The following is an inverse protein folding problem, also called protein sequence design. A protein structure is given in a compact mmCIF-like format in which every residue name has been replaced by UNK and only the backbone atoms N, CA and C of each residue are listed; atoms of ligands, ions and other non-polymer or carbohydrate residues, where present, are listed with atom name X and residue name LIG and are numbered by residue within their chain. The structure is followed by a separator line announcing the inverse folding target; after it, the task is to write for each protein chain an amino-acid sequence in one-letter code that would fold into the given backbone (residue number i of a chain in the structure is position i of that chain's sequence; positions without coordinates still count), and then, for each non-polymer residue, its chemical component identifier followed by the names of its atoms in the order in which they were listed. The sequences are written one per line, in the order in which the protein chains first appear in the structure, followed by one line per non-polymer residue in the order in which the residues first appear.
data_IF_493881525574
#
_entry.id   IF_493881525574
#
_cell.length_a   1.000
_cell.length_b   1.000
_cell.length_c   1.000
_cell.angle_alpha   90.00
_cell.angle_beta   90.00
_cell.angle_gamma   90.00
#
_symmetry.space_group_name_H-M   'P 1'
#
loop_
_entity.id
_entity.type
_entity.pdbx_description
1 polymer ?
#
# COMPACT_ATOMS: atom_id res chain seq x y z
N UNK A 1 -11.78 5.57 -19.38
CA UNK A 1 -11.40 5.86 -18.20
C UNK A 1 -10.42 6.97 -17.40
N UNK A 2 -10.61 7.97 -16.51
CA UNK A 2 -9.35 8.77 -16.46
C UNK A 2 -8.57 8.42 -15.83
N UNK A 3 -8.14 7.04 -14.99
CA UNK A 3 -7.21 6.50 -13.80
C UNK A 3 -6.59 5.83 -14.72
N UNK A 4 -5.26 5.82 -14.22
CA UNK A 4 -4.47 4.73 -14.71
C UNK A 4 -3.52 4.47 -13.52
N UNK A 5 -3.64 3.05 -13.35
CA UNK A 5 -2.63 2.09 -12.22
C UNK A 5 -1.07 1.85 -12.40
N UNK A 6 -0.17 1.66 -12.11
CA UNK A 6 1.21 1.29 -12.38
C UNK A 6 2.14 0.92 -11.33
N UNK A 7 2.21 -0.50 -11.21
CA UNK A 7 2.73 -1.12 -10.28
C UNK A 7 3.68 -1.42 -10.60
N UNK A 8 5.09 -0.11 -9.69
CA UNK A 8 6.40 -0.16 -9.59
C UNK A 8 7.02 -1.96 -10.06
N UNK A 9 7.76 -2.33 -10.59
CA UNK A 9 8.49 -3.80 -10.65
C UNK A 9 9.82 -3.87 -9.97
N UNK A 10 9.65 -4.95 -9.15
CA UNK A 10 10.84 -5.24 -8.38
C UNK A 10 12.30 -4.93 -9.59
N UNK A 11 13.08 -3.90 -8.76
CA UNK A 11 14.56 -3.86 -9.07
C UNK A 11 14.33 -2.91 -10.98
N UNK A 12 13.28 -2.02 -11.11
CA UNK A 12 12.65 -1.06 -11.65
C UNK A 12 13.70 -0.95 -12.74
N UNK A 13 14.25 -0.89 -13.70
CA UNK A 13 14.46 0.20 -14.52
C UNK A 13 13.56 0.99 -15.15
N UNK A 14 14.11 1.95 -15.83
CA UNK A 14 13.31 2.98 -16.50
C UNK A 14 12.32 2.06 -17.69
N UNK A 15 12.95 1.37 -18.45
CA UNK A 15 12.60 0.65 -19.58
C UNK A 15 11.18 -0.67 -18.98
N UNK A 16 11.92 -0.84 -17.62
CA UNK A 16 10.82 -1.84 -17.66
C UNK A 16 9.23 -1.32 -16.65
N UNK A 17 10.06 0.12 -16.13
CA UNK A 17 8.91 0.67 -15.58
C UNK A 17 7.52 1.07 -16.89
N UNK A 18 8.52 2.09 -18.04
CA UNK A 18 8.00 2.21 -19.15
C UNK A 18 6.62 1.38 -19.66
N UNK A 19 7.27 0.01 -19.54
CA UNK A 19 6.67 -1.20 -20.22
C UNK A 19 5.52 -1.05 -19.25
N UNK A 20 5.12 -1.10 -18.41
CA UNK A 20 4.35 -1.56 -17.13
C UNK A 20 3.43 0.01 -17.47
N UNK A 21 3.91 1.23 -17.81
CA UNK A 21 2.89 2.10 -18.03
C UNK A 21 2.14 1.61 -19.72
N UNK A 22 2.83 1.04 -20.51
CA UNK A 22 2.55 0.73 -21.57
C UNK A 22 1.36 -0.54 -21.45
N UNK A 23 1.41 -1.55 -20.93
CA UNK A 23 0.97 -2.94 -20.46
C UNK A 23 -0.68 -2.02 -19.88
N UNK A 24 -0.93 -0.71 -19.36
CA UNK A 24 -1.85 -0.80 -18.37
C UNK A 24 -2.99 -0.21 -19.61
N UNK A 25 -2.55 0.63 -20.38
CA UNK A 25 -3.51 1.17 -21.70
C UNK A 25 -3.54 -0.02 -22.99
N UNK A 26 -2.79 -1.16 -22.49
CA UNK A 26 -2.96 -2.28 -23.93
C UNK A 26 -2.08 -1.66 -25.00
N UNK A 27 -0.33 -0.63 -24.65
CA UNK A 27 0.12 -0.53 -26.01
C UNK A 27 1.05 -1.26 -26.17
N UNK A 28 0.76 -1.78 -27.58
CA UNK A 28 1.82 -2.69 -27.94
C UNK A 28 3.25 -2.35 -28.04
N UNK A 29 3.79 -3.47 -27.19
CA UNK A 29 5.29 -3.17 -27.36
C UNK A 29 6.01 -4.53 -27.88
N UNK A 30 7.18 -4.14 -28.45
CA UNK A 30 8.11 -5.37 -28.69
C UNK A 30 9.37 -5.17 -27.87
N UNK A 31 10.29 -6.46 -27.99
CA UNK A 31 11.21 -6.26 -27.25
C UNK A 31 12.66 -5.74 -28.41
N UNK A 32 12.33 -5.36 -29.42
CA UNK A 32 12.95 -4.40 -30.04
C UNK A 32 13.08 -3.20 -29.98
N UNK A 33 11.90 -2.45 -29.13
CA UNK A 33 11.14 -1.00 -29.50
C UNK A 33 12.67 -0.74 -28.12
N UNK A 34 12.70 0.54 -28.40
CA UNK A 34 14.24 1.57 -27.30
C UNK A 34 12.84 1.87 -26.02
N UNK A 35 13.74 2.27 -24.88
CA UNK A 35 12.69 3.06 -24.22
C UNK A 35 12.26 4.60 -24.45
N UNK A 36 12.41 5.40 -25.27
CA UNK A 36 12.38 6.61 -25.99
C UNK A 36 11.09 5.96 -26.91
N UNK A 37 10.68 5.39 -27.91
CA UNK A 37 9.78 4.65 -28.72
C UNK A 37 8.72 4.38 -27.66
N UNK A 38 8.83 3.59 -26.82
CA UNK A 38 7.48 3.21 -25.77
C UNK A 38 7.57 4.65 -24.90
N UNK A 39 7.92 5.26 -24.20
CA UNK A 39 7.44 6.59 -23.90
C UNK A 39 7.17 7.58 -24.50
N UNK A 40 7.29 7.80 -25.93
CA UNK A 40 6.15 8.78 -26.85
C UNK A 40 5.13 7.70 -26.93
N UNK A 41 5.21 6.31 -27.45
CA UNK A 41 3.65 5.73 -27.31
C UNK A 41 2.95 5.96 -25.86
N UNK A 42 3.58 5.74 -24.95
CA UNK A 42 2.92 6.13 -23.72
C UNK A 42 1.95 7.30 -23.36
N UNK A 43 3.44 8.64 -23.39
CA UNK A 43 2.72 9.60 -23.76
C UNK A 43 1.45 10.23 -24.15
N UNK A 44 2.19 10.05 -25.95
CA UNK A 44 0.68 9.99 -26.62
C UNK A 44 -0.78 9.73 -26.47
N UNK A 45 -0.44 8.09 -26.13
CA UNK A 45 -2.07 7.40 -25.32
C UNK A 45 -2.72 8.16 -24.65
N UNK A 46 -2.01 8.38 -23.70
CA UNK A 46 -2.49 8.84 -22.37
C UNK A 46 -3.28 9.69 -22.43
N UNK A 47 -2.23 10.86 -23.36
CA UNK A 47 -3.09 12.36 -23.35
C UNK A 47 -4.43 12.51 -24.31
N UNK A 48 -4.43 11.51 -24.96
CA UNK A 48 -5.63 11.12 -25.95
C UNK A 48 -6.30 9.97 -25.56
N UNK A 49 -6.24 9.28 -24.80
CA UNK A 49 -7.01 8.51 -23.82
C UNK A 49 -7.82 9.36 -22.92
N UNK A 50 -7.44 10.44 -22.47
CA UNK A 50 -7.81 11.84 -21.68
C UNK A 50 -7.19 11.10 -19.94
N UNK A 51 -5.72 10.19 -19.84
CA UNK A 51 -5.82 10.43 -18.34
C UNK A 51 -6.14 11.42 -17.96
N UNK A 52 -6.34 11.72 -16.50
CA UNK A 52 -6.40 12.66 -15.69
C UNK A 52 -5.63 12.32 -14.21
N UNK A 53 -5.62 10.72 -14.01
CA UNK A 53 -5.04 10.42 -12.75
C UNK A 53 -3.93 9.27 -13.06
N UNK A 54 -2.93 9.55 -12.73
CA UNK A 54 -1.70 8.32 -13.06
C UNK A 54 -1.84 8.31 -10.99
N UNK A 55 -1.64 7.11 -10.61
CA UNK A 55 -1.61 5.65 -9.40
C UNK A 55 -0.26 5.46 -9.50
N UNK A 56 0.67 5.29 -9.35
CA UNK A 56 2.22 4.55 -8.94
C UNK A 56 2.46 4.05 -7.54
N UNK A 57 2.02 2.76 -7.98
CA UNK A 57 2.40 1.66 -6.78
C UNK A 57 3.35 1.28 -5.81
N UNK A 58 4.01 1.08 -5.41
CA UNK A 58 5.34 0.48 -4.26
C UNK A 58 6.34 1.69 -4.55
N UNK A 59 6.48 2.75 -4.94
CA UNK A 59 7.53 3.99 -5.31
C UNK A 59 9.11 3.35 -4.39
N UNK A 60 8.66 2.61 -3.16
CA UNK A 60 9.88 2.42 -2.56
C UNK A 60 10.26 1.27 -2.83
N UNK A 61 10.11 0.36 -4.61
CA UNK A 61 10.65 -0.48 -5.00
C UNK A 61 12.29 0.30 -5.86
N UNK A 62 11.82 1.13 -6.05
CA UNK A 62 12.74 2.03 -6.85
C UNK A 62 13.85 2.56 -5.61
N UNK A 63 14.96 1.64 -6.11
CA UNK A 63 16.47 2.28 -5.37
C UNK A 63 17.43 3.02 -6.19
N UNK A 64 17.18 4.85 -6.28
CA UNK A 64 17.23 5.88 -7.22
C UNK A 64 19.23 5.96 -6.30
N UNK A 65 20.13 5.31 -5.34
CA UNK A 65 21.42 5.12 -5.31
C UNK A 65 21.80 4.09 -6.46
N UNK A 66 21.07 3.53 -7.11
CA UNK A 66 21.67 2.57 -8.40
C UNK A 66 21.46 3.55 -9.35
N UNK A 67 22.19 3.12 -10.33
CA UNK A 67 22.15 3.60 -11.70
C UNK A 67 20.77 3.28 -12.65
N UNK A 68 20.23 2.52 -12.66
CA UNK A 68 19.17 1.91 -13.05
C UNK A 68 17.47 2.62 -12.10
N UNK A 69 17.79 2.65 -10.93
CA UNK A 69 16.40 3.69 -10.05
C UNK A 69 17.09 4.85 -10.40
N UNK A 70 17.73 5.40 -10.71
CA UNK A 70 18.10 7.11 -11.06
C UNK A 70 17.21 6.96 -12.56
N UNK A 71 17.73 6.32 -13.15
CA UNK A 71 17.00 6.76 -14.60
C UNK A 71 15.62 5.89 -14.45
N UNK A 72 15.00 5.40 -13.79
CA UNK A 72 13.96 5.25 -13.49
C UNK A 72 12.64 6.64 -12.60
N UNK A 73 14.08 6.89 -11.61
CA UNK A 73 13.55 8.12 -10.82
C UNK A 73 13.28 9.66 -12.15
N UNK A 74 14.28 9.66 -13.11
CA UNK A 74 14.50 10.18 -14.56
C UNK A 74 13.02 10.37 -14.99
N UNK A 75 12.83 9.19 -15.71
CA UNK A 75 11.76 8.15 -16.23
C UNK A 75 10.84 9.52 -15.57
N UNK A 76 9.88 9.23 -14.32
CA UNK A 76 9.21 9.42 -13.76
C UNK A 76 8.58 11.09 -13.93
N UNK A 77 9.81 11.60 -13.69
CA UNK A 77 9.51 13.09 -14.14
C UNK A 77 9.71 13.27 -14.97
N UNK A 78 10.12 12.66 -16.50
CA UNK A 78 9.84 13.10 -17.71
C UNK A 78 8.41 13.02 -17.78
N UNK A 79 7.76 11.81 -17.71
CA UNK A 79 6.02 11.52 -17.40
C UNK A 79 5.23 12.28 -17.01
N UNK A 80 6.22 12.90 -15.58
CA UNK A 80 5.26 13.80 -15.19
C UNK A 80 4.99 15.51 -16.23
N UNK A 81 6.01 15.59 -16.80
CA UNK A 81 5.82 16.85 -17.31
C UNK A 81 5.09 16.79 -18.79
N UNK A 82 5.03 15.40 -19.18
CA UNK A 82 4.53 14.94 -20.63
C UNK A 82 3.23 14.58 -20.58
N UNK A 83 2.77 13.78 -19.22
CA UNK A 83 1.13 13.43 -19.03
C UNK A 83 0.51 14.43 -18.54
N UNK A 84 -0.36 15.13 -19.16
CA UNK A 84 -1.63 15.97 -18.46
C UNK A 84 -2.68 15.39 -17.20
N UNK A 85 -1.62 15.06 -16.49
CA UNK A 85 -2.45 13.85 -15.60
C UNK A 85 -1.69 14.49 -13.90
N UNK A 86 -2.49 14.34 -12.86
CA UNK A 86 -2.15 13.74 -11.17
C UNK A 86 -1.55 12.79 -11.31
N UNK A 87 -0.46 13.07 -10.83
CA UNK A 87 0.39 11.49 -10.13
C UNK A 87 0.17 11.38 -8.76
N UNK A 88 -0.38 9.86 -8.13
CA UNK A 88 0.15 10.24 -6.72
C UNK A 88 0.84 8.79 -7.06
N UNK A 89 2.10 8.90 -5.83
CA UNK A 89 3.10 8.17 -5.62
C UNK A 89 2.56 7.09 -4.06
N UNK A 90 2.28 6.16 -4.07
CA UNK A 90 2.09 5.31 -2.86
C UNK A 90 2.95 4.38 -2.75
N UNK A 91 3.80 4.35 -1.12
CA UNK A 91 4.56 3.18 -0.95
C UNK A 91 4.68 3.49 0.36
N UNK A 92 5.65 2.51 1.01
CA UNK A 92 6.02 2.66 2.45
C UNK A 92 7.21 3.50 2.57
N UNK A 93 7.21 4.11 3.58
CA UNK A 93 8.01 5.68 3.81
C UNK A 93 9.02 6.11 2.49
N UNK A 94 7.90 6.72 1.75
CA UNK A 94 8.12 7.40 0.74
C UNK A 94 9.42 8.56 0.66
N UNK A 95 9.34 8.59 1.98
CA UNK A 95 10.23 10.39 2.39
C UNK A 95 11.51 9.92 2.27
N UNK A 96 11.74 8.67 3.06
CA UNK A 96 13.21 7.84 2.90
C UNK A 96 13.50 7.43 1.89
N UNK A 97 13.02 7.46 0.60
CA UNK A 97 13.05 6.99 -0.43
C UNK A 97 13.95 8.06 -1.33
N UNK A 98 15.38 7.52 -1.93
CA UNK A 98 16.00 8.84 -2.99
C UNK A 98 15.47 9.69 -3.67
N UNK A 99 14.18 8.58 -4.05
CA UNK A 99 13.35 9.86 -5.04
C UNK A 99 12.33 11.06 -4.91
N UNK A 100 12.32 11.19 -3.25
CA UNK A 100 12.00 12.36 -2.87
C UNK A 100 13.19 13.41 -1.77
N UNK A 101 14.26 13.26 -2.19
CA UNK A 101 15.62 13.54 -1.15
C UNK A 101 16.25 13.45 -2.08
N UNK A 102 17.49 14.80 -1.48
CA UNK A 102 18.56 14.83 -2.22
C UNK A 102 18.18 16.05 -3.62
N UNK A 103 19.56 16.31 -4.27
CA UNK A 103 19.36 17.47 -5.17
C UNK A 103 18.25 17.01 -6.22
N UNK A 104 18.53 15.58 -6.77
CA UNK A 104 17.84 15.43 -7.64
C UNK A 104 16.77 14.95 -7.26
N UNK A 105 15.86 14.49 -6.46
CA UNK A 105 14.88 14.12 -5.81
C UNK A 105 13.75 15.60 -5.49
N UNK A 106 14.83 16.95 -5.07
CA UNK A 106 13.97 17.90 -4.99
C UNK A 106 13.04 18.73 -5.61
N UNK A 107 13.06 18.47 -7.13
CA UNK A 107 12.40 18.59 -7.99
C UNK A 107 10.58 17.73 -8.29
N UNK A 108 10.75 16.27 -7.90
CA UNK A 108 9.65 15.68 -7.97
C UNK A 108 8.86 16.34 -6.42
N UNK A 109 9.46 16.21 -5.46
CA UNK A 109 9.85 16.59 -3.76
C UNK A 109 8.91 17.93 -3.86
N UNK A 110 9.33 19.11 -4.97
CA UNK A 110 8.94 20.22 -5.02
C UNK A 110 7.23 20.64 -5.59
N UNK A 111 7.03 19.25 -6.19
CA UNK A 111 5.45 18.74 -6.81
C UNK A 111 4.52 18.23 -6.07
N UNK A 112 4.77 17.59 -5.41
CA UNK A 112 4.19 16.65 -4.65
C UNK A 112 3.29 17.33 -3.13
N UNK A 113 2.56 16.50 -2.44
CA UNK A 113 2.02 17.08 -1.38
C UNK A 113 2.39 15.57 -0.66
N UNK A 114 2.73 15.40 0.78
CA UNK A 114 3.24 14.09 1.49
C UNK A 114 2.00 14.18 1.95
N UNK A 115 0.77 12.77 2.12
CA UNK A 115 -0.19 12.79 2.71
C UNK A 115 0.75 11.18 3.21
N UNK A 116 0.58 11.44 5.09
CA UNK A 116 0.70 10.07 5.64
C UNK A 116 0.03 9.55 6.26
N UNK A 117 -0.04 8.24 5.69
CA UNK A 117 -0.84 6.87 5.57
C UNK A 117 -0.30 6.03 6.86
N UNK A 118 -0.98 6.45 7.97
CA UNK A 118 -0.75 6.10 9.81
C UNK A 118 -1.63 4.52 9.87
N UNK A 119 -1.09 3.63 10.72
CA UNK A 119 -1.99 2.63 11.04
C UNK A 119 -3.82 3.69 11.70
N UNK A 120 -4.65 2.44 11.30
CA UNK A 120 -5.98 2.86 11.50
C UNK A 120 -6.08 3.46 12.88
N UNK A 121 -6.58 4.39 13.51
CA UNK A 121 -7.04 4.54 14.44
C UNK A 121 -8.40 3.93 15.17
N UNK A 122 -8.05 3.77 16.55
CA UNK A 122 -9.61 3.25 17.08
C UNK A 122 -10.13 3.98 17.47
N UNK A 123 -10.14 5.31 17.21
CA UNK A 123 -10.62 6.52 17.00
C UNK A 123 -10.29 7.84 16.75
N UNK A 124 -11.17 8.26 15.93
CA UNK A 124 -10.90 9.63 14.61
C UNK A 124 -11.81 10.66 15.57
N UNK A 125 -11.64 11.99 16.20
CA UNK A 125 -12.94 12.49 16.63
C UNK A 125 -14.11 11.39 17.53
N UNK A 126 -14.83 12.31 16.42
CA UNK A 126 -16.78 11.30 16.92
C UNK A 126 -16.82 10.34 16.20
N UNK A 127 -15.74 9.71 15.44
CA UNK A 127 -15.40 8.26 14.49
C UNK A 127 -15.04 7.21 14.64
N UNK A 128 -15.20 5.93 14.77
CA UNK A 128 -14.86 4.83 15.18
C UNK A 128 -13.74 4.36 14.26
N UNK A 129 -12.94 4.90 13.36
CA UNK A 129 -12.80 3.90 11.70
C UNK A 129 -12.01 2.78 12.24
N UNK A 130 -11.66 2.08 12.83
CA UNK A 130 -11.23 0.76 12.93
C UNK A 130 -12.24 -0.10 13.59
N UNK A 131 -13.20 0.49 14.30
CA UNK A 131 -14.60 -0.33 14.24
C UNK A 131 -15.55 -0.32 13.41
N UNK A 132 -15.51 0.37 12.49
CA UNK A 132 -16.43 0.44 10.81
C UNK A 132 -15.41 -0.83 9.64
N UNK A 133 -14.14 -0.01 9.94
CA UNK A 133 -13.44 -1.39 8.80
C UNK A 133 -14.24 -3.10 9.71
N UNK A 134 -13.78 -3.13 10.67
CA UNK A 134 -13.86 -4.72 11.52
C UNK A 134 -15.23 -5.03 11.00
N UNK A 135 -16.16 -4.43 11.00
CA UNK A 135 -17.60 -4.27 10.72
C UNK A 135 -18.11 -4.69 9.48
N UNK A 136 -17.19 -3.54 8.69
CA UNK A 136 -17.11 -4.03 6.47
C UNK A 136 -16.74 -5.33 6.48
N UNK A 137 -15.58 -5.81 7.27
CA UNK A 137 -15.02 -6.96 7.20
C UNK A 137 -15.95 -8.34 7.81
N UNK A 138 -16.67 -8.06 8.93
CA UNK A 138 -17.50 -9.25 9.15
C UNK A 138 -18.46 -9.31 8.69
N UNK A 139 -19.01 -8.60 7.82
CA UNK A 139 -20.45 -8.24 6.83
C UNK A 139 -19.97 -9.39 5.75
N UNK A 140 -18.61 -9.19 5.01
CA UNK A 140 -17.91 -9.78 3.92
C UNK A 140 -17.70 -11.73 4.18
N UNK A 141 -17.22 -11.51 5.64
CA UNK A 141 -16.76 -13.11 5.57
C UNK A 141 -18.27 -14.33 5.64
N UNK A 142 -19.37 -13.62 5.41
CA UNK A 142 -20.72 -14.80 4.93
C UNK A 142 -20.88 -15.71 5.87
N UNK A 143 -20.33 -16.05 7.13
CA UNK A 143 -19.94 -17.85 7.98
C UNK A 143 -21.91 -18.53 8.31
N UNK A 144 -22.46 -19.19 7.99
CA UNK A 144 -23.79 -19.40 8.16
C UNK A 144 -24.05 -18.96 9.89
N UNK A 145 -22.92 -19.82 11.32
CA UNK A 145 -23.29 -19.47 12.11
C UNK A 145 -22.78 -18.18 13.05
N UNK A 146 -22.09 -17.87 12.12
CA UNK A 146 -21.76 -16.28 12.68
C UNK A 146 -22.29 -15.35 13.15
N UNK A 147 -22.71 -14.86 14.09
CA UNK A 147 -23.21 -13.34 14.57
C UNK A 147 -22.79 -12.06 13.83
N UNK A 148 -23.96 -11.43 13.17
CA UNK A 148 -22.94 -9.98 13.20
C UNK A 148 -22.87 -9.36 14.24
N UNK A 149 -21.96 -8.63 14.52
CA UNK A 149 -22.06 -7.76 15.36
C UNK A 149 -20.66 -8.41 16.49
N UNK A 150 -20.32 -9.22 16.42
CA UNK A 150 -19.08 -10.07 17.44
C UNK A 150 -17.70 -9.81 16.80
N UNK A 151 -17.31 -9.21 16.30
CA UNK A 151 -15.95 -8.90 15.82
C UNK A 151 -15.77 -7.33 16.20
N UNK A 152 -16.68 -6.24 15.50
CA UNK A 152 -17.07 -4.98 16.52
C UNK A 152 -17.21 -4.85 18.16
N UNK A 153 -17.68 -5.82 18.43
CA UNK A 153 -17.64 -6.18 20.26
C UNK A 153 -16.34 -5.87 20.89
N UNK A 154 -15.64 -6.75 19.59
CA UNK A 154 -14.12 -7.13 20.33
C UNK A 154 -12.68 -5.60 19.57
N UNK A 155 -13.42 -5.01 19.33
CA UNK A 155 -12.52 -4.12 18.09
C UNK A 155 -11.30 -3.35 19.46
N UNK A 156 -11.30 -3.07 20.35
CA UNK A 156 -10.29 -2.77 21.40
C UNK A 156 -9.49 -4.27 21.59
N UNK A 157 -9.80 -5.03 21.55
CA UNK A 157 -9.24 -6.22 21.50
C UNK A 157 -8.28 -6.65 20.22
N UNK A 158 -8.96 -6.66 19.11
CA UNK A 158 -8.40 -6.42 18.07
C UNK A 158 -7.64 -5.33 17.80
N UNK A 159 -7.24 -4.25 17.76
CA UNK A 159 -7.08 -3.00 17.57
C UNK A 159 -5.32 -3.52 18.45
N UNK A 160 -5.27 -3.87 19.45
CA UNK A 160 -4.18 -3.90 20.70
C UNK A 160 -3.45 -4.96 19.89
N UNK A 161 -4.12 -5.79 19.33
CA UNK A 161 -3.55 -7.36 18.86
C UNK A 161 -3.02 -6.94 17.46
N UNK A 162 -3.45 -5.87 16.31
CA UNK A 162 -2.93 -5.58 14.94
C UNK A 162 -2.27 -4.04 14.93
N UNK A 163 -2.10 -3.12 16.35
CA UNK A 163 -1.63 -1.98 16.30
C UNK A 163 -2.34 -1.12 15.22
N UNK A 164 -3.80 -1.89 14.82
CA UNK A 164 -3.94 -0.82 13.87
C UNK A 164 -3.75 -1.05 12.04
N UNK A 165 -2.68 -1.81 11.75
CA UNK A 165 -2.37 -2.32 10.70
C UNK A 165 -3.15 -3.24 9.97
N UNK A 166 -4.03 -2.68 8.77
CA UNK A 166 -5.15 -3.19 7.90
C UNK A 166 -4.52 -4.54 7.63
N UNK A 167 -3.41 -4.91 6.79
CA UNK A 167 -2.51 -6.54 6.65
C UNK A 167 -2.41 -7.19 7.66
N UNK A 168 -2.14 -7.15 8.83
CA UNK A 168 -2.66 -7.67 10.36
C UNK A 168 -3.95 -8.23 10.76
N UNK A 169 -4.55 -6.90 10.22
CA UNK A 169 -6.50 -7.46 10.85
C UNK A 169 -6.78 -8.14 9.80
N UNK A 170 -6.55 -8.63 8.36
CA UNK A 170 -7.02 -9.37 7.01
C UNK A 170 -6.40 -10.39 7.32
N UNK A 171 -5.36 -10.17 8.13
CA UNK A 171 -4.38 -11.69 8.07
C UNK A 171 -5.10 -12.06 9.30
N UNK A 172 -5.72 -11.57 10.55
CA UNK A 172 -6.14 -12.56 12.00
C UNK A 172 -7.44 -12.91 11.67
N UNK A 173 -8.36 -11.68 10.53
CA UNK A 173 -9.51 -12.15 10.70
C UNK A 173 -9.76 -13.71 9.60
N UNK A 174 -8.78 -13.50 8.69
CA UNK A 174 -8.60 -14.53 7.61
C UNK A 174 -8.43 -15.72 8.04
N UNK A 175 -7.44 -15.40 8.82
CA UNK A 175 -6.45 -16.98 9.51
C UNK A 175 -8.18 -17.64 10.57
N UNK A 176 -8.70 -16.86 11.11
CA UNK A 176 -9.65 -16.66 12.23
C UNK A 176 -11.23 -17.22 11.50
N UNK A 177 -11.31 -17.34 9.78
CA UNK A 177 -12.40 -17.33 9.23
C UNK A 177 -12.19 -19.18 8.64
N UNK A 178 -11.12 -18.96 8.60
CA UNK A 178 -10.24 -20.64 8.15
C UNK A 178 -10.31 -21.47 9.02
N UNK A 179 -10.20 -21.27 10.08
CA UNK A 179 -9.90 -21.70 11.19
C UNK A 179 -10.92 -22.33 11.99
N UNK A 180 -12.24 -21.38 11.34
CA UNK A 180 -13.70 -22.02 12.26
C UNK A 180 -14.30 -22.44 11.02
N UNK A 181 -13.62 -22.47 9.89
CA UNK A 181 -14.11 -23.49 8.39
C UNK A 181 -14.04 -24.93 9.10
N UNK A 182 -12.62 -25.00 9.32
CA UNK A 182 -11.90 -26.55 9.22
C UNK A 182 -12.22 -27.13 10.80
N UNK A 183 -12.47 -26.19 11.82
CA UNK A 183 -13.33 -27.04 13.18
C UNK A 183 -14.70 -27.35 13.31
N UNK A 184 -15.50 -26.67 11.51
CA UNK A 184 -16.75 -26.41 11.57
C UNK A 184 -18.16 -26.04 12.52
N UNK A 185 -17.47 -24.66 13.22
CA UNK A 185 -17.76 -23.75 14.35
C UNK A 185 -18.06 -23.00 13.68
N UNK A 186 -17.84 -22.51 12.15
CA UNK A 186 -18.43 -21.53 12.02
C UNK A 186 -18.27 -20.57 12.46
N UNK A 187 -17.68 -20.31 13.42
CA UNK A 187 -17.66 -19.17 14.31
C UNK A 187 -16.44 -18.45 14.57
N UNK A 188 -16.67 -16.99 14.59
CA UNK A 188 -15.55 -16.32 15.14
C UNK A 188 -15.28 -16.20 16.70
N UNK A 189 -14.64 -16.26 17.55
CA UNK A 189 -14.55 -15.98 18.91
C UNK A 189 -13.29 -15.21 18.82
N UNK A 190 -13.25 -14.20 20.44
CA UNK A 190 -12.56 -13.87 21.10
C UNK A 190 -10.67 -15.10 21.16
N UNK A 191 -11.37 -16.44 21.49
CA UNK A 191 -10.31 -17.72 21.87
C UNK A 191 -9.83 -18.20 20.67
N UNK A 192 -10.62 -18.03 19.01
CA UNK A 192 -9.96 -18.41 18.44
C UNK A 192 -9.20 -16.90 17.60
N UNK A 193 -9.14 -15.85 17.89
CA UNK A 193 -8.79 -14.79 17.41
C UNK A 193 -6.93 -14.60 18.24
N UNK A 194 -7.27 -15.51 20.13
CA UNK A 194 -6.44 -15.23 20.45
C UNK A 194 -5.28 -16.71 20.11
N UNK A 195 -5.64 -17.87 19.49
CA UNK A 195 -4.74 -18.75 19.03
C UNK A 195 -4.02 -18.47 18.01
N UNK A 196 -3.95 -17.37 17.40
CA UNK A 196 -3.61 -17.25 15.78
C UNK A 196 -2.83 -16.47 16.00
N UNK A 197 -1.52 -16.90 15.70
CA UNK A 197 -0.42 -15.81 15.54
C UNK A 197 -0.30 -15.30 14.02
N UNK A 198 0.14 -13.88 14.53
CA UNK A 198 0.09 -12.81 13.70
C UNK A 198 1.31 -12.62 13.30
N UNK A 199 2.19 -11.54 12.08
CA UNK A 199 3.44 -11.19 11.55
C UNK A 199 3.93 -10.83 13.04
N UNK A 200 5.51 -10.65 12.54
CA UNK A 200 6.59 -10.32 13.80
C UNK A 200 6.05 -8.79 13.41
N UNK A 201 5.56 -7.67 13.18
CA UNK A 201 5.62 -6.37 13.83
C UNK A 201 4.10 -6.42 14.39
N UNK A 202 2.97 -7.26 14.36
CA UNK A 202 2.02 -7.01 14.83
C UNK A 202 2.52 -7.56 16.13
N UNK A 203 3.48 -9.02 16.36
CA UNK A 203 4.02 -9.68 17.85
C UNK A 203 4.57 -8.72 18.36
N UNK A 204 5.84 -7.95 17.64
CA UNK A 204 6.79 -7.18 18.08
C UNK A 204 5.76 -5.84 18.82
N UNK A 205 4.70 -5.55 18.28
CA UNK A 205 3.89 -4.37 19.09
C UNK A 205 3.35 -4.72 20.32
N UNK A 206 2.52 -5.85 20.40
CA UNK A 206 1.99 -6.99 21.34
C UNK A 206 3.10 -6.98 22.87
N UNK A 207 5.01 -7.26 22.69
CA UNK A 207 5.31 -6.75 23.42
C UNK A 207 5.11 -5.86 24.59
N UNK A 208 5.32 -5.39 25.76
CA UNK A 208 5.22 -4.68 26.62
C UNK A 208 6.53 -4.03 26.24
N UNK A 209 6.60 -2.53 25.89
CA UNK A 209 7.77 -1.85 26.13
C UNK A 209 8.53 -1.78 27.58
N UNK A 210 9.00 -2.73 27.28
CA UNK A 210 9.87 -2.75 29.13
C UNK A 210 10.50 -1.22 29.06
N UNK A 211 9.86 -0.65 29.93
CA UNK A 211 10.97 0.65 30.41
C UNK A 211 12.04 0.28 30.74
N UNK A 212 12.99 1.16 30.46
CA UNK A 212 14.59 0.82 30.02
C UNK A 212 15.05 1.79 31.43
N UNK A 213 15.38 1.51 32.33
CA UNK A 213 15.59 2.48 33.55
C UNK A 213 16.44 3.31 32.64
N UNK A 214 16.04 4.68 32.82
CA UNK A 214 16.82 5.99 33.02
C UNK A 214 18.09 5.77 33.20
N UNK A 215 19.34 5.79 32.93
CA UNK A 215 20.62 5.80 33.61
C UNK A 215 21.19 7.12 34.11
N UNK A 216 21.27 7.27 35.35
CA UNK A 216 21.44 9.00 35.71
C UNK A 216 22.83 9.17 35.38
N UNK A 217 22.84 10.90 35.18
CA UNK A 217 23.98 11.25 34.68
C UNK A 217 25.33 11.36 35.74
#
# INVERSE_FOLDING_TARGET
MPVAYVLVPPGATAKTLTAEFARYLGIPTTTRMTQAQITEAVCHTYNTAGIQLVLIDEIHRLNPRTTTGAQAADLLKDLTERIHATFVYAGIDVTATPLFSGVRGAQLAGRATLIDCGPLPARHGNRHPFTDVITDLENALDPQHHRPGTLPRHHAYVHQRTAGRIGSLTGLIGQAAITAICDGTERITKKTLEAIQLDHLAEEAKRPRTRRPSTPA
#
